data_IF_570389473667
#
_entry.id   IF_570389473667
#
_cell.length_a   1.000
_cell.length_b   1.000
_cell.length_c   1.000
_cell.angle_alpha   90.00
_cell.angle_beta   90.00
_cell.angle_gamma   90.00
#
_symmetry.space_group_name_H-M   'P 1'
#
loop_
_entity.id
_entity.type
_entity.pdbx_description
1 polymer ?
#
# COMPACT_ATOMS: atom_id res chain seq x y z
N UNK A 1 -28.02 -5.50 -12.06
CA UNK A 1 -28.01 -4.53 -12.64
C UNK A 1 -27.02 -4.03 -12.20
N UNK A 2 -26.75 -2.90 -10.80
CA UNK A 2 -26.05 -2.09 -10.00
C UNK A 2 -24.23 -2.86 -10.12
N UNK A 3 -24.19 -4.74 -9.66
CA UNK A 3 -22.93 -4.89 -9.70
C UNK A 3 -21.98 -5.05 -10.83
N UNK A 4 -22.80 -5.29 -11.87
CA UNK A 4 -22.03 -5.25 -13.45
C UNK A 4 -21.61 -4.06 -13.26
N UNK A 5 -22.23 -2.74 -13.03
CA UNK A 5 -21.55 -1.54 -13.66
C UNK A 5 -20.47 -1.49 -12.91
N UNK A 6 -20.54 -1.91 -11.45
CA UNK A 6 -19.47 -1.50 -10.52
C UNK A 6 -17.48 -2.50 -10.99
N UNK A 7 -17.87 -3.57 -11.55
CA UNK A 7 -16.94 -4.24 -12.39
C UNK A 7 -16.52 -3.90 -13.57
N UNK A 8 -17.63 -3.18 -14.51
CA UNK A 8 -16.95 -2.56 -16.00
C UNK A 8 -16.26 -1.70 -15.31
N UNK A 9 -16.69 -0.68 -14.55
CA UNK A 9 -16.06 0.95 -14.44
C UNK A 9 -14.68 0.68 -13.33
N UNK A 10 -14.39 -0.60 -12.51
CA UNK A 10 -13.61 -1.06 -12.00
C UNK A 10 -11.90 -1.37 -13.00
N UNK A 11 -12.81 -2.23 -13.87
CA UNK A 11 -12.13 -2.66 -14.79
C UNK A 11 -11.55 -1.60 -16.38
N UNK A 12 -12.30 -0.44 -16.57
CA UNK A 12 -12.54 0.49 -17.20
C UNK A 12 -11.11 0.98 -16.53
N UNK A 13 -11.19 1.52 -15.26
CA UNK A 13 -10.20 2.30 -14.42
C UNK A 13 -9.08 1.47 -14.40
N UNK A 14 -9.01 0.12 -13.97
CA UNK A 14 -7.70 -0.79 -14.01
C UNK A 14 -6.92 -0.71 -15.43
N UNK A 15 -8.10 -1.03 -16.75
CA UNK A 15 -7.20 -0.49 -17.66
C UNK A 15 -6.75 0.73 -18.22
N UNK A 16 -7.47 2.02 -17.99
CA UNK A 16 -6.92 3.20 -18.30
C UNK A 16 -5.78 3.63 -17.40
N UNK A 17 -6.01 2.66 -16.09
CA UNK A 17 -4.37 3.54 -15.18
C UNK A 17 -3.41 2.48 -15.48
N UNK A 18 -3.15 1.29 -16.51
CA UNK A 18 -2.43 0.39 -16.89
C UNK A 18 -2.00 1.04 -18.17
N UNK A 19 -3.02 2.07 -19.23
CA UNK A 19 -2.21 2.22 -20.14
C UNK A 19 -1.31 3.77 -20.16
N UNK A 20 -1.78 4.35 -18.58
CA UNK A 20 -1.00 5.79 -18.18
C UNK A 20 0.19 5.61 -17.65
N UNK A 21 0.60 4.14 -17.33
CA UNK A 21 1.92 3.54 -16.78
C UNK A 21 2.63 3.58 -17.78
N UNK A 22 2.30 3.26 -19.15
CA UNK A 22 4.04 3.24 -19.79
C UNK A 22 4.45 4.39 -19.96
N UNK A 23 3.48 5.50 -19.37
CA UNK A 23 4.10 6.68 -20.26
C UNK A 23 4.79 7.64 -19.19
N UNK A 24 5.21 6.90 -17.82
CA UNK A 24 5.58 7.89 -16.79
C UNK A 24 6.15 6.70 -16.09
N UNK A 25 7.17 5.61 -16.62
CA UNK A 25 8.23 4.80 -16.45
C UNK A 25 9.62 5.86 -16.00
N UNK A 26 9.65 5.81 -14.70
CA UNK A 26 11.19 6.97 -14.48
C UNK A 26 12.18 6.29 -15.45
N UNK A 27 12.83 7.05 -16.22
CA UNK A 27 14.33 6.75 -16.76
C UNK A 27 14.86 5.72 -15.44
N UNK A 28 15.61 4.34 -16.07
CA UNK A 28 16.54 3.21 -15.61
C UNK A 28 17.27 3.88 -14.25
N UNK A 29 17.03 4.02 -12.99
CA UNK A 29 18.11 4.80 -11.88
C UNK A 29 17.53 5.61 -11.23
N UNK A 30 16.19 6.50 -11.61
CA UNK A 30 15.60 7.41 -10.99
C UNK A 30 14.64 6.85 -9.56
N UNK A 31 14.88 7.32 -8.35
CA UNK A 31 13.91 6.75 -7.62
C UNK A 31 13.26 8.33 -7.24
N UNK A 32 11.65 7.36 -7.41
CA UNK A 32 10.09 7.91 -7.25
C UNK A 32 9.92 8.18 -6.06
N UNK A 33 11.03 9.14 -5.50
CA UNK A 33 10.47 9.34 -3.72
C UNK A 33 9.40 10.42 -3.50
N UNK A 34 9.04 10.88 -4.02
CA UNK A 34 8.31 12.46 -3.38
C UNK A 34 6.60 11.84 -2.83
N UNK A 35 6.69 10.79 -4.79
CA UNK A 35 5.23 10.29 -4.95
C UNK A 35 4.72 9.45 -3.65
N UNK A 36 5.86 8.24 -3.48
CA UNK A 36 6.04 7.23 -2.52
C UNK A 36 5.55 7.63 -1.67
N UNK A 37 6.38 8.87 -0.70
CA UNK A 37 6.31 9.16 0.38
C UNK A 37 4.99 9.82 0.71
N UNK A 38 4.75 10.39 -0.33
CA UNK A 38 3.02 11.67 -0.26
C UNK A 38 2.07 10.13 0.25
N UNK A 39 2.15 9.26 -1.09
CA UNK A 39 1.35 7.76 -0.98
C UNK A 39 1.22 7.27 0.60
N UNK A 40 2.59 6.91 0.89
CA UNK A 40 2.91 6.26 1.72
C UNK A 40 2.38 6.94 3.70
N UNK A 41 2.32 8.36 3.37
CA UNK A 41 1.87 9.36 4.43
C UNK A 41 0.12 9.12 4.33
N UNK A 42 -0.35 8.84 3.00
CA UNK A 42 -2.07 9.08 3.19
C UNK A 42 -2.28 8.15 3.78
N UNK A 43 -1.85 7.13 3.22
CA UNK A 43 -2.18 5.34 3.60
C UNK A 43 -2.30 5.28 4.70
N UNK A 44 -1.10 5.92 5.33
CA UNK A 44 -0.51 5.59 7.29
C UNK A 44 -1.11 6.43 7.89
N UNK A 45 -1.98 7.67 7.32
CA UNK A 45 -2.55 8.65 8.45
C UNK A 45 -4.15 7.81 8.25
N UNK A 46 -4.68 7.20 7.21
CA UNK A 46 -5.63 7.08 7.03
C UNK A 46 -5.56 5.57 7.69
N UNK A 47 -4.70 4.98 7.84
CA UNK A 47 -4.90 3.39 8.69
C UNK A 47 -4.81 4.11 10.15
N UNK A 48 -4.13 4.89 10.62
CA UNK A 48 -4.10 5.77 11.96
C UNK A 48 -5.07 6.13 12.46
N UNK A 49 -6.19 6.39 11.30
CA UNK A 49 -7.45 6.95 11.70
C UNK A 49 -8.49 5.81 11.56
N UNK A 50 -8.36 4.98 11.19
CA UNK A 50 -9.16 3.67 11.57
C UNK A 50 -9.06 2.71 12.92
N UNK A 51 -7.69 2.91 12.87
CA UNK A 51 -7.31 2.15 14.11
C UNK A 51 -7.33 3.09 15.17
N UNK A 52 -7.24 4.28 15.54
CA UNK A 52 -8.05 5.28 16.34
C UNK A 52 -9.02 5.10 16.91
N UNK A 53 -10.25 4.34 16.33
CA UNK A 53 -11.51 3.94 16.64
C UNK A 53 -11.18 2.80 16.99
N UNK A 54 -10.72 1.81 16.77
CA UNK A 54 -10.96 0.35 17.76
C UNK A 54 -9.42 0.02 18.86
N UNK A 55 -8.46 0.91 18.95
CA UNK A 55 -7.63 1.03 19.55
C UNK A 55 -7.78 2.22 20.60
N UNK A 56 -8.17 1.71 21.91
CA UNK A 56 -8.71 2.67 22.97
C UNK A 56 -7.02 3.22 23.77
N UNK A 57 -6.30 2.41 24.20
CA UNK A 57 -5.05 2.27 25.13
C UNK A 57 -3.93 3.02 24.18
N UNK A 58 -4.08 4.48 24.88
CA UNK A 58 -3.08 5.38 24.52
C UNK A 58 -2.17 5.67 24.03
N UNK A 59 -0.73 4.76 24.64
CA UNK A 59 0.74 4.04 24.02
C UNK A 59 0.26 3.03 23.45
N UNK A 60 -0.15 2.37 22.77
CA UNK A 60 -0.66 1.22 22.15
C UNK A 60 -0.95 1.75 20.83
N UNK A 61 -2.16 2.96 20.61
CA UNK A 61 -2.70 3.41 19.83
C UNK A 61 -1.27 3.94 19.13
N UNK A 62 -0.85 5.33 19.93
CA UNK A 62 0.40 6.05 19.08
C UNK A 62 1.58 5.16 18.97
N UNK A 63 1.92 4.11 19.30
CA UNK A 63 3.25 3.60 18.35
C UNK A 63 2.35 2.59 17.54
N UNK A 64 1.30 2.07 17.71
CA UNK A 64 1.02 1.60 16.25
C UNK A 64 0.43 2.16 15.13
N UNK A 65 0.06 3.66 15.48
CA UNK A 65 -0.05 4.45 14.67
C UNK A 65 1.08 5.01 13.75
N UNK A 66 2.29 4.99 14.57
CA UNK A 66 3.46 5.79 14.14
C UNK A 66 4.18 4.35 13.05
N UNK A 67 3.80 2.92 13.50
CA UNK A 67 4.22 1.73 12.77
C UNK A 67 3.91 1.82 11.61
N UNK A 68 2.15 2.17 11.49
CA UNK A 68 1.61 1.53 10.34
C UNK A 68 2.32 2.71 9.17
N UNK A 69 2.21 4.25 9.78
CA UNK A 69 2.72 5.24 8.85
C UNK A 69 4.20 4.69 8.26
N UNK A 70 5.17 4.26 9.07
CA UNK A 70 6.11 3.92 8.53
C UNK A 70 6.39 2.50 7.49
N UNK A 71 5.58 1.63 7.98
CA UNK A 71 5.02 0.59 6.97
C UNK A 71 4.98 0.95 5.56
N UNK A 72 3.51 2.07 5.77
CA UNK A 72 3.00 2.28 4.48
C UNK A 72 3.85 3.30 3.67
N UNK A 73 5.21 4.23 4.44
CA UNK A 73 5.70 4.40 3.79
C UNK A 73 6.76 3.80 2.54
N UNK A 74 7.58 2.47 3.44
CA UNK A 74 8.58 1.79 3.12
C UNK A 74 7.74 0.92 2.00
N UNK A 75 6.14 0.66 2.19
CA UNK A 75 5.62 -0.12 1.17
C UNK A 75 5.63 0.30 -0.25
N UNK A 76 5.46 1.85 -0.04
CA UNK A 76 4.98 2.65 -1.27
C UNK A 76 6.19 2.76 -1.48
N UNK A 77 7.05 3.47 -1.36
CA UNK A 77 8.38 3.50 -1.85
C UNK A 77 9.19 2.47 -2.75
N UNK A 78 9.11 1.35 -1.95
CA UNK A 78 8.84 -0.12 -3.01
C UNK A 78 8.15 -0.24 -4.08
N UNK A 79 6.64 0.40 -3.87
CA UNK A 79 5.70 -0.09 -5.18
C UNK A 79 6.01 0.32 -6.48
N UNK A 80 6.74 2.13 -5.84
CA UNK A 80 7.01 3.03 -6.66
C UNK A 80 8.12 2.70 -7.58
N UNK A 81 9.22 2.05 -6.45
CA UNK A 81 10.33 1.86 -7.26
C UNK A 81 10.71 -0.03 -7.36
N UNK A 82 9.70 -0.40 -8.29
CA UNK A 82 9.96 -1.57 -8.10
C UNK A 82 11.69 -2.19 -9.31
N UNK A 83 11.87 -1.37 -10.23
CA UNK A 83 13.42 -1.41 -10.39
C UNK A 83 14.44 -2.03 -8.85
N UNK A 84 13.98 -0.82 -7.97
CA UNK A 84 14.93 -1.12 -6.75
C UNK A 84 15.06 -2.41 -6.54
N UNK A 85 13.38 -2.84 -6.33
CA UNK A 85 13.17 -4.47 -5.80
C UNK A 85 14.16 -5.45 -6.52
N UNK A 86 13.85 -5.38 -7.96
CA UNK A 86 14.39 -6.08 -9.23
C UNK A 86 16.27 -6.14 -8.98
N UNK A 87 16.90 -4.64 -8.32
CA UNK A 87 18.10 -4.35 -8.19
C UNK A 87 18.53 -5.38 -6.66
N UNK A 88 17.69 -4.84 -6.14
CA UNK A 88 18.10 -5.55 -4.54
C UNK A 88 18.10 -7.19 -4.77
N UNK A 89 17.03 -7.69 -5.63
CA UNK A 89 16.57 -9.32 -5.52
C UNK A 89 16.37 -9.43 -6.61
N UNK A 90 17.49 -9.90 -7.53
CA UNK A 90 17.29 -10.33 -9.17
C UNK A 90 16.92 -10.98 -9.47
N UNK A 91 16.82 -12.35 -8.67
CA UNK A 91 16.40 -13.59 -8.86
C UNK A 91 14.99 -13.44 -9.41
N UNK A 92 13.93 -12.47 -8.60
CA UNK A 92 12.60 -12.08 -9.01
C UNK A 92 12.27 -12.34 -10.40
N UNK A 93 13.64 -11.58 -11.06
CA UNK A 93 13.07 -11.36 -12.46
C UNK A 93 13.11 -12.94 -13.53
N UNK A 94 13.45 -14.20 -12.82
CA UNK A 94 13.36 -15.42 -13.53
C UNK A 94 12.22 -15.60 -12.90
N UNK A 95 11.32 -15.99 -12.00
CA UNK A 95 10.10 -16.00 -11.70
C UNK A 95 8.63 -15.87 -13.01
N UNK A 96 8.09 -16.60 -12.95
CA UNK A 96 6.56 -16.55 -13.96
C UNK A 96 5.94 -15.37 -13.06
N UNK A 97 5.13 -14.34 -14.10
CA UNK A 97 4.23 -13.43 -12.71
C UNK A 97 5.22 -12.08 -12.05
N UNK A 98 6.55 -12.88 -11.31
CA UNK A 98 7.11 -11.79 -10.43
C UNK A 98 8.17 -11.54 -10.84
N UNK A 99 8.49 -11.78 -11.88
CA UNK A 99 9.64 -10.85 -13.09
C UNK A 99 8.78 -9.59 -13.70
N UNK A 100 7.35 -9.63 -13.37
CA UNK A 100 7.05 -8.45 -13.96
C UNK A 100 6.59 -7.53 -12.71
N UNK A 101 6.87 -5.97 -13.38
CA UNK A 101 6.49 -4.69 -12.54
C UNK A 101 5.16 -4.84 -11.76
N UNK A 102 4.26 -5.69 -12.35
CA UNK A 102 2.87 -5.72 -11.38
C UNK A 102 2.91 -6.95 -10.28
N UNK A 103 3.76 -8.08 -10.89
CA UNK A 103 3.76 -9.60 -10.29
C UNK A 103 4.57 -8.66 -8.71
N UNK A 104 5.69 -8.14 -8.93
CA UNK A 104 6.40 -7.40 -7.89
C UNK A 104 5.43 -6.59 -6.53
N UNK A 105 4.67 -5.72 -7.24
CA UNK A 105 3.89 -4.42 -6.44
C UNK A 105 2.58 -5.56 -5.50
N UNK A 106 2.13 -6.66 -6.24
CA UNK A 106 0.95 -7.92 -5.96
C UNK A 106 1.90 -8.26 -4.79
N UNK A 107 2.81 -8.99 -4.50
CA UNK A 107 3.25 -9.35 -3.66
C UNK A 107 3.95 -8.55 -2.21
N UNK A 108 4.43 -7.25 -2.48
CA UNK A 108 4.55 -6.31 -1.78
C UNK A 108 3.21 -6.02 -0.98
N UNK A 109 2.26 -6.24 -1.57
CA UNK A 109 0.60 -5.92 -1.11
C UNK A 109 0.43 -7.00 -0.24
N UNK A 110 0.71 -8.59 -0.96
CA UNK A 110 0.67 -9.64 -0.17
C UNK A 110 1.34 -9.47 1.29
N UNK A 111 2.41 -9.22 1.40
CA UNK A 111 3.61 -8.97 2.43
C UNK A 111 2.90 -8.19 3.41
N UNK A 112 2.38 -7.09 2.91
CA UNK A 112 1.86 -5.95 3.76
C UNK A 112 0.72 -6.23 4.77
N UNK A 113 -0.08 -6.86 3.93
CA UNK A 113 -1.34 -7.57 4.45
C UNK A 113 -0.98 -8.84 5.56
N UNK A 114 -0.27 -9.58 5.04
CA UNK A 114 0.12 -10.11 6.26
C UNK A 114 0.78 -9.57 7.22
N UNK A 115 1.38 -8.69 7.02
CA UNK A 115 2.01 -7.61 8.39
C UNK A 115 1.23 -7.46 9.00
N UNK A 116 0.27 -6.36 8.45
CA UNK A 116 -0.62 -5.68 9.32
C UNK A 116 -1.60 -6.82 9.89
N UNK A 117 -2.18 -7.64 9.15
CA UNK A 117 -3.06 -8.81 9.54
C UNK A 117 -2.29 -9.46 11.32
N UNK A 118 -0.92 -10.03 10.78
CA UNK A 118 0.38 -10.94 11.95
C UNK A 118 -0.23 -9.63 12.73
N UNK A 119 0.39 -8.10 12.68
CA UNK A 119 0.99 -7.70 14.10
C UNK A 119 -0.43 -7.08 14.73
N UNK A 120 -1.88 -7.68 14.28
CA UNK A 120 -3.39 -7.54 15.04
C UNK A 120 -3.48 -8.85 15.54
N UNK A 121 -3.18 -9.64 14.87
CA UNK A 121 -3.20 -11.34 15.64
C UNK A 121 -1.99 -12.03 16.63
N UNK A 122 -1.11 -11.18 16.87
CA UNK A 122 -0.26 -11.43 17.89
C UNK A 122 -0.44 -10.54 19.28
N UNK A 123 -1.41 -9.66 18.95
CA UNK A 123 -1.93 -9.23 20.31
C UNK A 123 -2.46 -9.67 20.65
N UNK A 124 -3.69 -10.31 20.22
CA UNK A 124 -4.83 -10.90 20.62
C UNK A 124 -4.49 -12.44 21.59
N UNK A 125 -3.03 -13.11 20.83
CA UNK A 125 -2.61 -14.30 20.94
C UNK A 125 -1.61 -14.44 22.27
N UNK A 126 -1.11 -12.47 22.59
CA UNK A 126 -0.44 -12.60 23.90
C UNK A 126 -1.87 -12.45 25.29
N UNK A 127 -2.91 -12.66 25.61
CA UNK A 127 -3.81 -13.23 26.61
C UNK A 127 -4.22 -11.47 26.50
N UNK A 128 -3.99 -10.65 25.55
CA UNK A 128 -4.87 -9.08 25.69
C UNK A 128 -5.90 -9.12 25.03
N UNK A 129 -7.11 -9.49 25.69
CA UNK A 129 -8.18 -9.15 25.07
C UNK A 129 -9.03 -7.82 24.50
N UNK A 130 -8.27 -7.10 24.17
CA UNK A 130 -8.60 -5.04 24.05
C UNK A 130 -9.53 -5.54 23.10
N UNK A 131 -10.49 -4.98 23.59
CA UNK A 131 -12.11 -4.43 22.25
C UNK A 131 -10.74 -4.02 21.01
N UNK A 132 -11.55 -4.07 20.14
CA UNK A 132 -10.43 -4.05 18.82
C UNK A 132 -9.21 -4.61 18.46
N UNK A 133 -8.60 -5.72 19.64
CA UNK A 133 -7.80 -5.95 18.82
C UNK A 133 -8.04 -6.82 17.83
N UNK A 134 -7.56 -7.08 16.71
CA UNK A 134 -7.98 -8.21 15.84
C UNK A 134 -8.58 -7.71 13.87
N UNK A 135 -7.87 -7.52 13.44
CA UNK A 135 -8.21 -6.79 12.36
C UNK A 135 -8.64 -8.29 11.21
N UNK A 136 -9.08 -8.13 10.34
CA UNK A 136 -10.14 -8.89 9.35
C UNK A 136 -9.56 -8.98 8.54
N UNK A 137 -9.04 -10.28 8.01
CA UNK A 137 -8.62 -10.09 6.65
C UNK A 137 -8.78 -9.20 5.62
N UNK A 138 -9.72 -8.72 5.42
CA UNK A 138 -10.43 -7.51 4.45
C UNK A 138 -9.72 -6.53 4.28
N UNK A 139 -9.65 -5.66 5.89
CA UNK A 139 -8.63 -4.43 6.17
C UNK A 139 -7.55 -4.77 5.95
N UNK A 140 -7.16 -5.98 6.30
CA UNK A 140 -5.64 -5.79 5.43
C UNK A 140 -4.98 -5.71 4.03
N UNK A 141 -5.59 -6.74 3.54
CA UNK A 141 -5.68 -7.03 1.82
C UNK A 141 -5.84 -5.64 1.40
N UNK A 142 -7.48 -4.85 1.83
CA UNK A 142 -7.35 -3.40 1.38
C UNK A 142 -5.98 -2.45 1.66
N UNK A 143 -5.22 -2.66 2.63
CA UNK A 143 -4.14 -1.79 2.76
C UNK A 143 -2.98 -2.06 1.89
N UNK A 144 -2.84 -3.48 2.06
CA UNK A 144 -1.55 -3.81 1.38
C UNK A 144 -1.78 -3.62 -0.20
N UNK A 145 -3.38 -3.45 -0.76
CA UNK A 145 -3.70 -3.72 -2.24
C UNK A 145 -3.78 -2.03 -2.39
N UNK A 146 -3.50 -0.96 -1.34
CA UNK A 146 -4.00 0.36 -1.79
C UNK A 146 -2.60 0.48 -1.59
N UNK A 147 -1.05 0.27 -1.42
CA UNK A 147 -0.38 0.63 -1.00
C UNK A 147 0.87 -0.30 -2.65
N UNK A 148 0.08 -1.40 -3.11
CA UNK A 148 0.13 -1.82 -4.37
C UNK A 148 0.12 -0.99 -5.58
N UNK A 149 -1.33 -0.56 -5.46
CA UNK A 149 -1.81 0.19 -6.45
C UNK A 149 -1.58 1.87 -6.06
N UNK A 150 -0.82 2.28 -5.13
CA UNK A 150 -0.29 3.43 -5.06
C UNK A 150 0.30 4.09 -6.44
N UNK A 151 1.54 3.84 -7.12
CA UNK A 151 1.51 4.41 -8.31
C UNK A 151 0.26 4.48 -9.09
N UNK A 152 -0.45 3.95 -8.93
CA UNK A 152 -2.01 4.41 -10.23
C UNK A 152 -3.12 4.97 -9.32
N UNK A 153 -3.12 5.07 -7.78
CA UNK A 153 -3.92 5.68 -7.23
C UNK A 153 -3.20 7.14 -7.31
N UNK A 154 -1.80 7.51 -7.18
CA UNK A 154 -1.38 8.84 -7.02
C UNK A 154 -1.75 10.36 -8.24
N UNK A 155 -1.86 9.83 -9.32
CA UNK A 155 -2.32 10.56 -10.44
C UNK A 155 -3.76 11.19 -9.84
N UNK A 156 -4.40 10.30 -9.44
CA UNK A 156 -5.84 10.77 -8.44
C UNK A 156 -5.72 11.54 -7.39
N UNK A 157 -4.76 10.99 -6.46
CA UNK A 157 -4.52 12.04 -5.02
C UNK A 157 -3.54 13.82 -5.37
N UNK A 158 -2.97 13.36 -7.03
CA UNK A 158 -1.83 14.70 -7.02
C UNK A 158 -2.69 16.13 -6.94
N UNK A 159 -3.76 16.15 -7.44
CA UNK A 159 -4.38 17.72 -7.79
C UNK A 159 -5.02 18.29 -6.38
N UNK A 160 -5.28 17.24 -5.13
CA UNK A 160 -5.27 17.66 -3.61
C UNK A 160 -4.22 18.02 -2.82
N UNK A 161 -2.77 17.61 -3.58
CA UNK A 161 -1.75 17.39 -2.72
C UNK A 161 -1.05 19.11 -2.73
N UNK A 162 -0.18 19.35 -1.73
CA UNK A 162 0.17 21.03 -1.81
C UNK A 162 1.25 20.47 -2.93
N UNK A 163 1.69 21.93 -3.75
CA UNK A 163 3.06 21.55 -4.91
C UNK A 163 4.14 20.73 -4.22
N UNK A 164 4.75 20.95 -3.61
CA UNK A 164 5.91 20.12 -2.54
C UNK A 164 6.04 18.91 -2.87
N UNK A 165 4.49 18.39 -2.50
CA UNK A 165 4.34 16.64 -2.64
C UNK A 165 3.59 16.64 -4.06
N UNK A 166 3.83 16.98 -4.97
CA UNK A 166 2.95 16.19 -6.49
C UNK A 166 3.90 15.86 -7.59
N UNK A 167 5.13 15.85 -6.41
CA UNK A 167 6.59 15.04 -7.37
C UNK A 167 6.89 16.00 -8.83
#
# INVERSE_FOLDING_TARGET
MKKLTILVLLAVFAVSAFAQQRQAAAPAGQLILIPAIAMGLILGIYEFLLLSRDVQIGGHKFTHGITAILICIAGSVFSFNVPLVFALVPQLKTIPLLGTEIGVRVLLGIILAAKVHGASQALKGAGLNVPGAGETWFHSILIGGLVAGGPFLFPFAKPLLPKFLQG
#
